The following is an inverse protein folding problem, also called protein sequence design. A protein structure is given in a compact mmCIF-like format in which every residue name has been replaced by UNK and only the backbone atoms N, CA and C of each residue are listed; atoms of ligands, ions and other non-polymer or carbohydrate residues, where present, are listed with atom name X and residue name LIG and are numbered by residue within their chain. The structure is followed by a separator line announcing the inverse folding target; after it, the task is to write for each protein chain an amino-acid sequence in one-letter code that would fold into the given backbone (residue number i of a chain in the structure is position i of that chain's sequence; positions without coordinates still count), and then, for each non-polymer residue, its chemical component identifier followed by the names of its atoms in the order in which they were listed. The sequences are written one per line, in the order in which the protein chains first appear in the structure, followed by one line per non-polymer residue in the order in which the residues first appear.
data_IF_847279371772
#
_entry.id   IF_847279371772
#
_cell.length_a   1.000
_cell.length_b   1.000
_cell.length_c   1.000
_cell.angle_alpha   90.00
_cell.angle_beta   90.00
_cell.angle_gamma   90.00
#
_symmetry.space_group_name_H-M   'P 1'
#
loop_
_entity.id
_entity.type
_entity.pdbx_description
1 polymer ?
#
# COMPACT_ATOMS: atom_id res chain seq x y z
N UNK A 1 -14.78 7.79 13.29
CA UNK A 1 -14.04 9.04 12.81
C UNK A 1 -12.78 8.37 12.19
N UNK A 2 -12.28 8.22 11.44
CA UNK A 2 -10.56 7.95 11.02
C UNK A 2 -10.45 9.49 10.39
N UNK A 3 -9.68 10.01 11.26
CA UNK A 3 -9.00 11.07 10.53
C UNK A 3 -7.96 11.37 9.26
N UNK A 4 -8.40 10.25 8.51
CA UNK A 4 -7.61 9.94 7.58
C UNK A 4 -7.16 11.09 6.45
N UNK A 5 -5.94 11.53 6.54
CA UNK A 5 -5.50 11.74 4.93
C UNK A 5 -5.97 10.91 3.60
N UNK A 6 -6.44 11.05 2.58
CA UNK A 6 -6.85 10.88 1.29
C UNK A 6 -5.45 11.07 0.44
N UNK A 7 -5.00 10.26 -0.26
CA UNK A 7 -4.16 10.58 -1.09
C UNK A 7 -4.56 9.87 -2.64
N UNK A 8 -4.30 11.49 -3.49
CA UNK A 8 -4.90 11.13 -4.89
C UNK A 8 -3.17 11.59 -5.72
N UNK A 9 -2.97 11.21 -6.46
CA UNK A 9 -2.22 12.15 -7.91
C UNK A 9 -3.25 12.11 -9.16
N UNK A 10 -3.25 13.53 -10.13
CA UNK A 10 -3.60 13.64 -10.85
C UNK A 10 -2.39 12.47 -12.12
N UNK A 11 -3.60 12.33 -12.51
CA UNK A 11 -3.02 11.92 -14.02
C UNK A 11 -3.54 11.57 -15.53
N UNK A 12 -3.97 13.44 -15.59
CA UNK A 12 -4.15 13.47 -16.92
C UNK A 12 -3.14 13.58 -17.61
N UNK A 13 -2.67 12.70 -18.90
CA UNK A 13 -1.57 13.18 -19.56
C UNK A 13 -1.88 11.53 -20.92
N UNK A 14 -3.55 12.27 -21.84
CA UNK A 14 -3.07 11.62 -22.73
C UNK A 14 -2.81 10.81 -23.30
N UNK A 15 -2.80 9.36 -24.26
CA UNK A 15 -1.99 9.00 -24.93
C UNK A 15 -2.66 8.45 -25.92
N UNK A 16 -2.64 8.57 -26.94
CA UNK A 16 -3.26 8.16 -28.31
C UNK A 16 -3.53 6.87 -28.50
N UNK A 17 -4.54 6.63 -28.99
CA UNK A 17 -5.29 5.38 -29.50
C UNK A 17 -4.43 4.70 -30.72
N UNK A 18 -4.07 3.01 -30.86
CA UNK A 18 -3.73 2.34 -31.68
C UNK A 18 -4.57 1.04 -31.19
N UNK A 19 -5.28 0.93 -32.46
CA UNK A 19 -6.14 -0.07 -32.74
C UNK A 19 -5.48 -1.51 -32.93
N UNK A 20 -5.85 -2.89 -32.13
CA UNK A 20 -5.62 -3.99 -32.68
C UNK A 20 -6.66 -4.97 -32.44
N UNK A 21 -6.31 -5.66 -33.76
CA UNK A 21 -7.46 -6.85 -34.27
C UNK A 21 -6.86 -8.06 -33.12
N UNK A 22 -7.87 -8.92 -32.84
CA UNK A 22 -7.78 -9.90 -31.85
C UNK A 22 -7.08 -11.38 -32.86
N UNK A 23 -6.44 -12.35 -32.75
CA UNK A 23 -5.99 -13.74 -32.34
C UNK A 23 -6.04 -14.67 -30.96
N UNK A 24 -6.43 -15.43 -31.34
CA UNK A 24 -6.86 -16.04 -30.19
C UNK A 24 -5.99 -17.23 -29.87
N UNK A 25 -4.59 -17.52 -29.37
CA UNK A 25 -4.62 -18.80 -28.24
C UNK A 25 -3.03 -18.83 -27.02
N UNK A 26 -3.44 -19.01 -26.06
CA UNK A 26 -2.34 -19.77 -25.28
C UNK A 26 -2.24 -18.61 -23.76
N UNK A 27 -3.58 -19.41 -22.70
CA UNK A 27 -4.14 -18.42 -21.78
C UNK A 27 -3.20 -18.55 -20.70
N UNK A 28 -2.36 -19.17 -20.38
CA UNK A 28 -1.40 -19.12 -19.17
C UNK A 28 -0.43 -18.10 -18.92
N UNK A 29 0.64 -18.32 -20.52
CA UNK A 29 1.66 -16.97 -20.38
C UNK A 29 1.48 -15.76 -19.98
N UNK A 30 0.46 -15.81 -21.22
CA UNK A 30 -0.08 -14.37 -21.28
C UNK A 30 -0.69 -13.63 -20.01
N UNK A 31 -1.61 -14.23 -19.03
CA UNK A 31 -1.47 -14.20 -17.83
C UNK A 31 -0.63 -13.57 -16.61
N UNK A 32 0.28 -14.07 -16.83
CA UNK A 32 1.68 -14.05 -15.96
C UNK A 32 2.50 -12.17 -16.65
N UNK A 33 2.37 -12.59 -18.18
CA UNK A 33 2.61 -10.99 -18.74
C UNK A 33 1.93 -9.67 -18.64
N UNK A 34 0.79 -10.15 -18.56
CA UNK A 34 -0.65 -8.83 -18.26
C UNK A 34 -0.58 -8.47 -16.52
N UNK A 35 0.11 -9.35 -15.93
CA UNK A 35 0.16 -9.19 -14.44
C UNK A 35 1.31 -8.65 -14.42
N UNK A 36 2.70 -8.47 -15.12
CA UNK A 36 3.86 -7.13 -15.27
C UNK A 36 3.39 -5.97 -15.57
N UNK A 37 2.28 -5.69 -16.53
CA UNK A 37 1.62 -4.77 -17.63
C UNK A 37 1.55 -3.94 -15.80
N UNK A 38 0.85 -4.30 -15.41
CA UNK A 38 -0.11 -3.34 -14.54
C UNK A 38 0.99 -2.97 -13.38
N UNK A 39 1.28 -3.53 -12.41
CA UNK A 39 2.64 -3.06 -11.93
C UNK A 39 3.38 -2.28 -13.04
N UNK A 40 3.89 -2.34 -13.81
CA UNK A 40 4.22 -1.03 -14.48
C UNK A 40 3.73 0.30 -14.82
N UNK A 41 2.37 0.57 -14.77
CA UNK A 41 1.56 1.13 -15.00
C UNK A 41 1.95 2.50 -13.30
N UNK A 42 1.87 2.17 -12.41
CA UNK A 42 2.44 3.67 -11.39
C UNK A 42 3.72 3.80 -11.38
N UNK A 43 4.04 3.03 -11.68
CA UNK A 43 5.90 3.13 -11.83
C UNK A 43 5.88 4.25 -12.77
N UNK A 44 5.50 3.89 -13.50
CA UNK A 44 5.70 4.83 -14.84
C UNK A 44 5.55 6.41 -14.63
N UNK A 45 4.68 6.81 -14.12
CA UNK A 45 4.32 8.41 -13.60
C UNK A 45 5.25 9.56 -13.05
N UNK A 46 5.83 10.18 -14.02
CA UNK A 46 6.96 10.71 -13.89
C UNK A 46 6.91 11.96 -12.87
N UNK A 47 4.93 12.28 -12.66
CA UNK A 47 5.67 12.90 -11.19
C UNK A 47 5.06 12.56 -9.96
N UNK A 48 4.39 10.83 -9.98
CA UNK A 48 4.46 10.06 -8.56
C UNK A 48 6.03 9.61 -8.61
N UNK A 49 6.91 9.75 -9.33
CA UNK A 49 8.06 9.38 -8.89
C UNK A 49 9.19 10.41 -8.43
N UNK A 50 9.11 11.87 -9.50
CA UNK A 50 9.47 12.81 -9.51
C UNK A 50 9.40 13.31 -7.31
N UNK A 51 7.67 13.38 -7.82
CA UNK A 51 7.10 14.01 -5.99
C UNK A 51 7.63 12.78 -4.89
N UNK A 52 8.17 11.46 -5.19
CA UNK A 52 9.03 10.12 -4.05
C UNK A 52 10.45 10.75 -4.41
N UNK A 53 10.46 11.01 -5.53
CA UNK A 53 12.33 11.56 -5.06
C UNK A 53 12.45 13.06 -4.63
N UNK A 54 11.47 13.97 -4.48
CA UNK A 54 11.66 15.00 -3.92
C UNK A 54 11.31 15.00 -2.49
N UNK A 55 10.67 13.83 -1.95
CA UNK A 55 10.44 13.72 -0.66
C UNK A 55 8.98 14.28 -0.03
N UNK A 56 8.10 14.28 -0.90
CA UNK A 56 6.99 15.13 -0.70
C UNK A 56 5.65 14.17 0.56
N UNK A 57 5.45 14.81 1.19
CA UNK A 57 5.08 13.92 2.81
C UNK A 57 4.13 13.81 2.42
N UNK A 58 3.36 14.47 1.41
CA UNK A 58 2.13 13.08 1.48
C UNK A 58 2.27 11.83 0.49
N UNK A 59 3.36 11.90 -0.27
CA UNK A 59 3.71 10.80 -1.03
C UNK A 59 4.29 9.34 -0.56
N UNK A 60 5.49 10.29 0.67
CA UNK A 60 5.97 9.44 1.54
C UNK A 60 5.10 8.92 2.33
N UNK A 61 4.22 9.58 2.84
CA UNK A 61 3.38 8.50 3.94
C UNK A 61 2.64 7.93 3.39
N UNK A 62 1.85 7.62 1.94
CA UNK A 62 1.25 6.94 0.63
C UNK A 62 2.18 5.71 0.80
N UNK A 63 3.14 5.69 0.26
CA UNK A 63 4.21 5.08 -0.01
C UNK A 63 4.65 3.79 1.27
N UNK A 64 4.59 4.63 2.38
CA UNK A 64 5.27 4.16 3.41
C UNK A 64 3.25 3.11 3.92
N UNK A 65 2.36 3.37 4.18
CA UNK A 65 1.03 3.03 3.98
C UNK A 65 1.04 1.88 3.34
N UNK A 66 1.67 1.96 1.55
CA UNK A 66 1.85 0.90 1.31
C UNK A 66 2.47 -0.24 1.70
N UNK A 67 3.58 0.15 2.18
CA UNK A 67 4.60 -0.99 2.89
C UNK A 67 4.47 -1.25 4.05
N UNK A 68 3.51 -0.94 4.91
CA UNK A 68 3.22 -0.96 6.30
C UNK A 68 2.24 -1.68 6.30
N UNK A 69 0.57 -1.53 5.84
CA UNK A 69 -0.44 -2.10 5.94
C UNK A 69 -0.81 -3.20 4.55
N UNK A 70 0.32 -4.51 5.38
CA UNK A 70 -0.07 -5.81 4.47
C UNK A 70 0.34 -6.69 5.38
N UNK A 71 0.50 -8.18 4.92
CA UNK A 71 1.32 -9.30 5.31
C UNK A 71 1.95 -9.83 4.60
N UNK A 72 2.38 -9.38 3.15
CA UNK A 72 3.60 -9.56 2.55
C UNK A 72 4.78 -10.08 3.56
N UNK A 73 5.42 -11.25 2.78
CA UNK A 73 6.68 -11.80 3.48
C UNK A 73 7.99 -11.17 2.38
N UNK A 74 8.97 -10.47 2.55
CA UNK A 74 10.04 -10.42 1.90
C UNK A 74 11.10 -12.05 1.58
N UNK A 75 11.14 -11.88 0.21
CA UNK A 75 11.87 -13.61 0.20
C UNK A 75 13.11 -13.27 -0.60
N UNK A 76 14.52 -14.04 -0.31
CA UNK A 76 15.72 -13.51 -1.06
C UNK A 76 15.65 -14.27 -2.70
N UNK A 77 15.93 -12.94 -3.17
CA UNK A 77 15.82 -13.53 -5.05
C UNK A 77 17.02 -14.62 -4.92
N UNK A 78 16.87 -15.37 -6.38
CA UNK A 78 17.57 -16.19 -7.19
C UNK A 78 18.25 -15.14 -8.40
N UNK A 79 19.38 -16.33 -8.40
CA UNK A 79 19.52 -16.02 -10.52
C UNK A 79 18.79 -16.58 -11.25
N UNK A 80 17.39 -17.36 -11.23
CA UNK A 80 16.45 -18.10 -11.42
C UNK A 80 15.17 -17.26 -11.56
N UNK A 81 14.75 -16.10 -10.44
CA UNK A 81 14.17 -15.40 -9.78
C UNK A 81 14.74 -14.28 -9.51
N UNK A 82 14.94 -13.14 -10.40
CA UNK A 82 15.47 -11.88 -9.64
C UNK A 82 14.64 -10.88 -8.87
N UNK A 83 13.67 -11.33 -8.96
CA UNK A 83 12.95 -10.42 -8.07
C UNK A 83 13.08 -9.07 -8.70
N UNK A 84 12.00 -8.39 -7.95
CA UNK A 84 11.83 -6.84 -7.89
C UNK A 84 13.15 -6.03 -7.06
N UNK A 85 14.02 -5.35 -7.75
CA UNK A 85 15.46 -4.50 -7.30
C UNK A 85 15.96 -6.10 -6.11
N UNK A 86 15.90 -6.75 -6.37
CA UNK A 86 16.70 -8.09 -5.74
C UNK A 86 15.84 -8.46 -4.75
N UNK A 87 14.91 -8.78 -4.92
CA UNK A 87 13.69 -9.04 -3.54
C UNK A 87 12.63 -9.55 -4.26
N UNK A 88 12.35 -10.95 -3.48
CA UNK A 88 10.81 -11.20 -3.93
C UNK A 88 9.83 -11.12 -2.83
N UNK A 89 8.34 -10.62 -3.00
CA UNK A 89 7.48 -10.45 -2.62
C UNK A 89 6.57 -11.64 -2.19
N UNK A 90 6.22 -12.02 -1.39
CA UNK A 90 5.78 -13.72 -1.16
C UNK A 90 4.33 -12.94 -0.56
N UNK A 91 3.32 -12.78 -0.96
CA UNK A 91 1.86 -12.84 -0.68
C UNK A 91 0.88 -13.41 -1.12
N UNK A 92 -0.41 -13.55 0.49
CA UNK A 92 -1.44 -14.68 -0.25
C UNK A 92 -2.37 -14.09 -1.07
N UNK A 93 -2.29 -12.96 -1.15
CA UNK A 93 -2.79 -11.90 -2.25
C UNK A 93 -1.86 -11.02 -3.40
N UNK A 94 -2.17 -11.55 -4.89
CA UNK A 94 -1.65 -10.94 -5.58
C UNK A 94 -1.76 -9.40 -5.51
N UNK A 95 -2.75 -8.67 -5.24
CA UNK A 95 -2.75 -7.04 -4.68
C UNK A 95 -1.83 -6.53 -3.67
N UNK A 96 -1.74 -7.64 -3.04
CA UNK A 96 -0.85 -7.19 -1.59
C UNK A 96 0.59 -7.14 -2.12
N UNK A 97 1.11 -8.05 -2.69
CA UNK A 97 2.28 -8.23 -3.61
C UNK A 97 2.44 -7.06 -4.72
N UNK A 98 1.16 -6.67 -5.15
CA UNK A 98 1.70 -5.21 -6.62
C UNK A 98 1.66 -4.24 -5.92
N UNK A 99 0.85 -3.85 -4.11
CA UNK A 99 1.08 -2.65 -3.79
C UNK A 99 2.27 -2.47 -3.26
N UNK A 100 3.06 -3.55 -2.79
CA UNK A 100 4.34 -3.37 -1.88
C UNK A 100 5.59 -3.76 -3.00
N UNK A 101 5.28 -4.05 -4.12
CA UNK A 101 6.39 -4.24 -5.28
C UNK A 101 6.12 -2.48 -5.38
N UNK A 102 4.96 -1.98 -5.76
CA UNK A 102 5.01 -0.14 -6.43
C UNK A 102 5.54 0.62 -5.19
N UNK A 103 5.53 -0.01 -3.70
CA UNK A 103 5.78 0.75 -2.99
C UNK A 103 7.46 0.85 -2.89
N UNK A 104 7.54 -0.34 -3.63
CA UNK A 104 9.75 -0.63 -3.66
C UNK A 104 10.36 0.04 -4.50
N UNK A 105 9.12 -0.19 -5.68
CA UNK A 105 9.86 0.77 -6.87
C UNK A 105 10.09 2.53 -6.74
N UNK A 106 9.07 2.95 -5.75
CA UNK A 106 9.07 4.22 -5.62
C UNK A 106 10.08 4.55 -4.66
N UNK A 107 10.93 3.65 -3.92
CA UNK A 107 11.77 3.99 -3.10
C UNK A 107 11.44 3.48 -1.01
N UNK A 108 10.34 2.95 -0.91
CA UNK A 108 9.86 1.88 0.23
C UNK A 108 10.05 0.68 -0.03
N UNK A 109 11.25 0.48 0.20
CA UNK A 109 11.35 -1.54 -0.09
C UNK A 109 11.20 -1.95 1.22
N UNK A 110 10.33 -2.72 1.28
CA UNK A 110 10.04 -3.94 2.43
C UNK A 110 11.56 -4.51 1.97
N UNK A 111 12.23 -4.81 3.71
CA UNK A 111 13.13 -6.07 3.45
C UNK A 111 13.31 -6.74 4.87
N UNK A 112 12.24 -6.60 6.01
CA UNK A 112 11.81 -7.40 6.62
C UNK A 112 10.41 -7.11 7.12
N UNK A 113 9.87 -8.34 7.18
CA UNK A 113 8.43 -8.79 8.24
C UNK A 113 8.20 -9.66 8.80
N UNK A 114 8.96 -9.83 10.13
CA UNK A 114 8.99 -10.76 11.00
C UNK A 114 9.06 -10.63 12.29
N UNK A 115 8.43 -11.33 13.21
CA UNK A 115 8.81 -10.79 15.10
C UNK A 115 7.82 -10.01 15.28
N UNK A 116 6.64 -9.44 14.62
CA UNK A 116 5.79 -7.91 14.87
C UNK A 116 6.64 -6.90 14.42
N UNK A 117 7.63 -6.59 13.29
CA UNK A 117 8.38 -5.90 13.19
C UNK A 117 7.93 -5.87 11.31
N UNK A 118 8.03 -4.67 10.98
CA UNK A 118 8.46 -4.23 9.46
C UNK A 118 9.15 -3.11 9.22
N UNK A 119 10.44 -3.94 8.12
CA UNK A 119 11.59 -2.90 8.01
C UNK A 119 11.81 -2.34 6.95
N UNK A 120 11.75 -0.82 6.78
CA UNK A 120 11.63 -0.67 4.89
C UNK A 120 13.13 0.01 4.93
N UNK A 121 13.50 -0.20 4.16
CA UNK A 121 14.76 0.69 3.09
C UNK A 121 14.42 1.66 2.64
N UNK A 122 14.78 3.25 2.53
CA UNK A 122 14.42 4.23 2.20
C UNK A 122 15.53 4.34 0.84
N UNK A 123 14.99 4.75 -0.31
CA UNK A 123 16.16 4.94 -1.22
C UNK A 123 15.23 5.59 -2.14
N UNK A 124 16.43 6.58 -2.96
CA UNK A 124 15.47 7.12 -4.08
C UNK A 124 14.48 6.11 -5.21
N UNK A 125 13.56 6.59 -5.97
CA UNK A 125 12.73 5.87 -6.47
C UNK A 125 13.56 4.63 -7.82
N UNK A 126 13.45 3.47 -7.59
CA UNK A 126 14.42 3.03 -9.19
C UNK A 126 13.96 4.25 -10.33
N UNK A 127 14.89 3.92 -11.30
CA UNK A 127 14.25 4.21 -12.41
C UNK A 127 13.42 3.45 -12.93
N UNK A 128 12.50 4.40 -14.48
CA UNK A 128 11.88 3.34 -14.97
C UNK A 128 12.73 2.06 -15.66
N UNK A 129 12.18 0.98 -15.45
CA UNK A 129 13.25 -0.13 -16.36
C UNK A 129 13.27 -0.47 -17.44
N UNK A 130 12.36 0.58 -18.14
CA UNK A 130 12.20 0.56 -19.43
C UNK A 130 13.39 1.97 -19.93
N UNK A 131 13.62 2.70 -19.21
CA UNK A 131 14.42 3.51 -19.70
C UNK A 131 15.57 3.34 -19.49
N UNK A 132 16.30 4.37 -20.44
CA UNK A 132 18.23 4.38 -20.94
C UNK A 132 18.78 4.15 -19.77
N UNK A 133 18.24 5.15 -18.60
CA UNK A 133 19.14 5.46 -17.50
C UNK A 133 19.25 3.71 -16.14
N UNK A 134 18.48 3.03 -16.78
CA UNK A 134 18.90 1.72 -15.54
C UNK A 134 20.13 1.01 -15.72
N UNK A 135 21.15 1.11 -16.61
CA UNK A 135 22.20 0.97 -16.19
C UNK A 135 23.33 1.19 -14.93
N UNK A 136 22.73 2.57 -14.67
CA UNK A 136 23.61 3.12 -13.95
C UNK A 136 23.48 3.37 -12.50
N UNK A 137 22.93 2.94 -11.71
CA UNK A 137 22.22 2.42 -10.47
C UNK A 137 23.75 1.84 -9.52
N UNK A 138 24.84 2.06 -10.00
CA UNK A 138 26.03 1.97 -9.02
C UNK A 138 26.56 3.39 -8.31
N UNK A 139 25.87 3.79 -7.26
CA UNK A 139 26.64 4.66 -6.11
C UNK A 139 25.35 6.24 -6.52
N UNK A 140 24.77 6.34 -5.46
CA UNK A 140 25.53 7.23 -4.29
C UNK A 140 23.76 7.82 -3.33
N UNK A 141 23.18 7.01 -2.15
CA UNK A 141 23.46 7.44 -1.13
C UNK A 141 23.11 6.35 -0.18
N UNK A 142 23.52 6.16 1.16
CA UNK A 142 23.71 5.08 2.16
C UNK A 142 22.05 5.42 2.31
N UNK A 143 21.25 3.96 2.21
CA UNK A 143 19.65 3.58 2.42
C UNK A 143 19.74 3.89 3.84
N UNK A 144 18.62 4.71 4.08
CA UNK A 144 18.25 4.22 5.71
C UNK A 144 17.12 3.81 5.69
N UNK A 145 16.97 2.99 6.87
CA UNK A 145 16.24 2.02 7.21
C UNK A 145 15.09 2.83 8.36
N UNK A 146 13.74 2.56 8.36
CA UNK A 146 12.82 3.02 8.79
C UNK A 146 12.10 1.59 9.31
N UNK A 147 11.82 1.71 10.20
CA UNK A 147 11.07 0.46 11.21
C UNK A 147 10.24 0.52 12.10
N UNK A 148 8.70 0.04 11.40
CA UNK A 148 7.71 0.03 12.40
C UNK A 148 7.53 -1.19 13.28
N UNK A 149 6.97 -1.06 14.56
CA UNK A 149 6.50 -1.95 15.42
C UNK A 149 4.80 -2.22 15.28
N UNK A 150 4.73 -3.27 14.85
CA UNK A 150 3.15 -4.47 14.50
C UNK A 150 2.71 -4.38 15.69
N UNK A 151 1.67 -3.24 16.24
CA UNK A 151 1.22 -4.09 17.77
C UNK A 151 -0.27 -4.63 17.58
N UNK A 152 -1.30 -4.66 16.52
CA UNK A 152 -2.45 -5.67 15.73
C UNK A 152 -2.27 -5.40 14.73
N UNK A 153 -2.84 -6.65 13.50
CA UNK A 153 -2.86 -6.64 12.50
C UNK A 153 -4.50 -7.27 12.27
N UNK A 154 -5.54 -6.54 11.87
CA UNK A 154 -6.88 -6.66 11.58
C UNK A 154 -6.96 -7.17 10.24
N UNK A 155 -6.79 -8.82 10.02
CA UNK A 155 -6.97 -9.50 8.94
C UNK A 155 -7.92 -8.85 7.84
N UNK A 156 -7.85 -8.93 6.56
CA UNK A 156 -8.90 -8.95 5.23
C UNK A 156 -10.01 -9.85 5.51
N UNK A 157 -11.32 -9.72 6.23
CA UNK A 157 -12.07 -10.68 5.49
C UNK A 157 -13.12 -10.13 4.79
N UNK A 158 -13.62 -10.92 3.71
CA UNK A 158 -15.00 -10.77 2.85
C UNK A 158 -15.94 -9.90 3.59
N UNK A 159 -16.14 -10.22 5.08
CA UNK A 159 -17.43 -9.46 5.44
C UNK A 159 -17.03 -7.95 6.22
N UNK A 160 -15.87 -7.91 6.03
CA UNK A 160 -14.95 -6.37 6.29
C UNK A 160 -14.98 -5.48 5.20
N UNK A 161 -14.10 -6.23 4.45
CA UNK A 161 -13.95 -5.78 2.98
C UNK A 161 -12.61 -4.37 3.12
N UNK A 162 -12.15 -4.71 4.68
CA UNK A 162 -11.00 -3.83 4.73
C UNK A 162 -10.22 -4.72 5.88
N UNK A 163 -8.43 -4.24 5.58
CA UNK A 163 -7.40 -4.74 6.27
C UNK A 163 -7.02 -3.08 7.19
N UNK A 164 -6.66 -3.82 8.65
CA UNK A 164 -5.84 -2.34 8.74
C UNK A 164 -4.83 -3.27 9.98
N UNK A 165 -3.83 -2.12 9.95
CA UNK A 165 -2.50 -2.43 11.08
C UNK A 165 -2.73 -1.36 12.05
N UNK A 166 -2.24 -1.65 13.05
CA UNK A 166 -1.63 -0.68 14.23
C UNK A 166 -0.46 -1.03 14.36
N UNK A 167 0.59 0.16 14.44
CA UNK A 167 1.78 0.58 14.08
C UNK A 167 2.09 1.76 14.96
N UNK A 168 3.81 1.40 15.53
CA UNK A 168 4.49 2.42 16.16
C UNK A 168 5.72 2.67 15.23
N UNK A 169 5.96 3.59 14.78
CA UNK A 169 7.21 4.23 14.30
C UNK A 169 8.01 3.88 15.41
N UNK A 170 9.23 3.89 15.03
CA UNK A 170 10.21 3.46 15.89
C UNK A 170 11.39 4.67 16.34
N UNK A 171 10.91 5.42 14.81
CA UNK A 171 12.05 6.75 14.93
C UNK A 171 11.21 7.70 15.71
N UNK A 172 10.07 8.03 16.27
CA UNK A 172 9.68 9.03 16.96
C UNK A 172 8.88 8.29 17.93
N UNK A 173 8.55 7.26 18.07
CA UNK A 173 7.54 6.19 19.05
C UNK A 173 6.22 6.79 18.33
N UNK A 174 5.41 7.21 17.61
CA UNK A 174 4.25 8.04 17.29
C UNK A 174 3.62 6.50 16.77
N UNK A 175 2.33 6.64 17.17
CA UNK A 175 1.45 5.15 16.67
C UNK A 175 0.30 5.74 15.50
N UNK A 176 -0.06 5.02 14.69
CA UNK A 176 -0.79 4.95 13.68
C UNK A 176 -1.68 3.73 13.36
N UNK A 177 -3.21 4.15 13.31
CA UNK A 177 -3.81 2.93 12.34
C UNK A 177 -3.74 3.29 11.03
N UNK A 178 -3.21 2.46 10.57
CA UNK A 178 -3.24 1.96 8.52
C UNK A 178 -4.36 1.52 8.28
N UNK A 179 -4.86 1.72 7.60
CA UNK A 179 -6.26 1.07 6.94
C UNK A 179 -6.32 1.16 5.61
N UNK A 180 -7.07 0.00 4.52
CA UNK A 180 -6.70 -0.07 3.51
C UNK A 180 -7.89 -1.09 2.93
N UNK A 181 -9.11 -0.45 2.19
CA UNK A 181 -10.07 -1.51 1.86
C UNK A 181 -10.95 -0.68 0.75
N UNK A 182 -12.30 -1.70 0.44
CA UNK A 182 -13.28 -0.73 -0.47
C UNK A 182 -13.92 1.02 -0.28
N UNK A 183 -14.19 1.40 -1.33
CA UNK A 183 -14.53 2.92 -1.34
C UNK A 183 -15.23 3.07 -0.20
N UNK A 184 -16.87 2.24 -0.39
CA UNK A 184 -17.70 2.85 0.35
C UNK A 184 -17.24 2.25 1.60
N UNK A 185 -16.51 1.16 2.68
CA UNK A 185 -16.04 1.06 3.78
C UNK A 185 -15.42 2.15 3.97
N UNK A 186 -14.30 2.82 3.12
CA UNK A 186 -13.31 3.46 3.60
C UNK A 186 -13.61 4.82 3.75
N UNK A 187 -14.99 5.49 2.72
CA UNK A 187 -15.03 6.62 3.11
C UNK A 187 -16.22 7.01 3.92
N UNK A 188 -17.15 6.01 4.14
CA UNK A 188 -17.95 6.09 4.95
C UNK A 188 -17.41 6.31 6.35
N UNK A 189 -16.07 5.94 6.88
CA UNK A 189 -15.53 6.06 8.26
C UNK A 189 -14.88 7.17 8.60
N UNK A 190 -14.65 7.86 7.55
CA UNK A 190 -13.41 9.46 7.41
C UNK A 190 -14.21 10.24 8.60
N UNK A 191 -13.41 11.26 9.25
CA UNK A 191 -13.89 11.85 9.73
C UNK A 191 -14.71 13.01 8.94
N UNK A 192 -15.53 14.11 9.78
CA UNK A 192 -15.68 15.10 9.09
C UNK A 192 -15.09 15.84 8.97
N UNK A 193 -13.94 16.09 10.00
CA UNK A 193 -12.39 16.90 9.50
C UNK A 193 -12.02 16.90 8.60
N UNK A 194 -11.75 15.57 7.09
CA UNK A 194 -11.29 15.62 6.49
C UNK A 194 -11.04 16.53 5.22
N UNK A 195 -10.32 16.77 4.36
CA UNK A 195 -10.36 17.87 3.68
C UNK A 195 -10.68 17.43 2.66
N UNK A 196 -11.98 18.53 2.33
CA UNK A 196 -13.17 18.13 1.18
C UNK A 196 -12.58 18.03 -0.47
N UNK A 197 -11.67 19.31 -0.58
CA UNK A 197 -10.89 18.78 -1.92
C UNK A 197 -10.41 17.68 -2.80
N UNK A 198 -9.36 17.30 -1.37
CA UNK A 198 -8.66 15.98 -1.66
C UNK A 198 -9.80 14.94 -1.42
N UNK A 199 -10.67 14.70 -0.69
CA UNK A 199 -12.31 13.58 -1.11
C UNK A 199 -12.87 13.64 -1.82
N UNK A 200 -13.22 14.84 -2.75
CA UNK A 200 -13.64 15.07 -4.39
C UNK A 200 -13.02 14.23 -5.55
N UNK A 201 -11.66 14.82 -5.03
CA UNK A 201 -10.86 14.73 -5.86
C UNK A 201 -10.27 12.75 -6.08
N UNK A 202 -10.30 12.02 -4.94
CA UNK A 202 -10.51 11.33 -5.01
C UNK A 202 -11.83 10.40 -5.37
N UNK A 203 -12.57 10.81 -5.02
CA UNK A 203 -13.98 10.15 -5.56
C UNK A 203 -13.51 10.36 -7.30
N UNK A 204 -13.23 11.37 -8.08
CA UNK A 204 -13.17 11.61 -9.44
C UNK A 204 -12.44 10.65 -9.64
N UNK A 205 -11.26 10.08 -9.09
CA UNK A 205 -10.39 9.06 -9.90
C UNK A 205 -10.53 7.70 -9.03
N UNK A 206 -11.31 7.64 -8.13
CA UNK A 206 -12.45 6.11 -8.25
C UNK A 206 -13.07 6.14 -9.15
N UNK A 207 -13.77 6.60 -9.74
CA UNK A 207 -15.08 6.91 -10.80
C UNK A 207 -13.81 6.60 -12.16
N UNK A 208 -12.80 7.18 -12.34
CA UNK A 208 -12.21 7.10 -13.37
C UNK A 208 -11.57 5.74 -13.55
N UNK A 209 -10.69 5.42 -12.63
CA UNK A 209 -10.08 3.61 -12.20
C UNK A 209 -11.65 2.72 -12.29
N UNK A 210 -12.55 2.87 -12.15
CA UNK A 210 -13.43 1.89 -11.90
C UNK A 210 -13.97 1.73 -13.46
N UNK A 211 -14.17 2.92 -14.07
CA UNK A 211 -14.42 3.01 -16.15
C UNK A 211 -13.86 2.32 -16.35
N UNK A 212 -12.51 2.51 -16.22
CA UNK A 212 -11.28 1.60 -16.57
C UNK A 212 -11.07 -0.01 -16.44
N UNK A 213 -11.86 -0.61 -15.54
CA UNK A 213 -11.69 -1.32 -15.26
C UNK A 213 -10.91 -2.35 -13.53
N UNK A 214 -10.56 -0.85 -13.28
CA UNK A 214 -9.30 -1.36 -12.50
C UNK A 214 -9.83 -1.61 -10.64
N UNK A 215 -9.11 -2.17 -10.09
CA UNK A 215 -9.58 -2.52 -8.62
C UNK A 215 -9.18 -1.54 -8.00
N UNK A 216 -9.42 -0.84 -7.47
CA UNK A 216 -8.80 0.41 -6.49
C UNK A 216 -9.64 0.14 -4.89
N UNK A 217 -8.71 0.20 -3.87
CA UNK A 217 -8.61 0.55 -3.07
C UNK A 217 -8.18 1.98 -2.50
N UNK A 218 -9.15 2.13 -1.27
CA UNK A 218 -9.15 3.37 -0.62
C UNK A 218 -8.47 3.41 0.95
N UNK A 219 -6.90 4.35 0.82
CA UNK A 219 -6.07 3.92 1.96
C UNK A 219 -6.24 4.93 2.69
N UNK A 220 -6.58 4.86 4.18
CA UNK A 220 -6.83 6.05 5.08
C UNK A 220 -5.73 5.66 6.76
N UNK A 221 -5.47 6.73 7.29
CA UNK A 221 -4.72 6.80 8.28
C UNK A 221 -4.84 7.53 9.67
N UNK A 222 -4.99 7.26 10.96
CA UNK A 222 -5.29 8.07 11.75
C UNK A 222 -4.21 7.75 12.83
N UNK A 223 -3.79 8.89 13.43
CA UNK A 223 -2.90 9.09 14.30
C UNK A 223 -3.53 8.56 15.86
N UNK A 224 -2.71 7.73 16.39
CA UNK A 224 -3.54 7.42 17.79
C UNK A 224 -2.74 7.73 18.83
N UNK A 225 -3.26 8.55 20.01
CA UNK A 225 -2.23 8.40 21.52
C UNK A 225 -2.27 7.25 21.98
N UNK A 226 -0.73 7.23 22.86
CA UNK A 226 -0.66 5.91 23.69
C UNK A 226 -2.06 5.34 24.49
N UNK A 227 -2.66 6.46 25.35
CA UNK A 227 -3.78 5.99 26.04
C UNK A 227 -4.56 5.40 25.21
N UNK A 228 -5.16 5.79 23.85
CA UNK A 228 -5.99 5.10 23.15
C UNK A 228 -5.44 3.90 22.20
N UNK A 229 -4.43 3.58 22.07
CA UNK A 229 -3.68 2.01 21.99
C UNK A 229 -3.94 1.35 23.03
N UNK A 230 -3.31 1.30 24.08
CA UNK A 230 -3.35 0.64 24.96
C UNK A 230 -4.64 0.13 25.79
N UNK A 231 -5.84 1.00 25.59
CA UNK A 231 -7.44 0.66 25.72
C UNK A 231 -7.39 -0.34 24.65
N UNK A 232 -7.43 -0.11 23.38
CA UNK A 232 -7.73 -1.03 22.30
C UNK A 232 -7.20 -2.18 22.41
N UNK A 233 -5.67 -2.38 22.21
CA UNK A 233 -5.29 -3.34 22.05
C UNK A 233 -5.27 -4.37 23.97
N UNK A 234 -5.92 -3.85 24.67
CA UNK A 234 -6.13 -4.99 25.97
C UNK A 234 -7.96 -5.36 25.63
N UNK A 235 -8.68 -4.63 24.82
CA UNK A 235 -10.04 -5.28 24.26
C UNK A 235 -9.49 -6.55 22.89
N UNK A 236 -8.73 -5.77 21.81
CA UNK A 236 -8.00 -6.50 21.25
C UNK A 236 -7.57 -8.36 21.77
N UNK A 237 -5.94 -8.22 22.22
CA UNK A 237 -5.69 -9.41 22.90
C UNK A 237 -7.13 -10.22 23.90
N UNK A 238 -8.50 -9.41 24.94
CA UNK A 238 -9.54 -10.35 24.93
C UNK A 238 -10.29 -11.25 24.31
N UNK A 239 -10.42 -10.19 23.11
CA UNK A 239 -11.01 -10.83 21.74
C UNK A 239 -10.31 -11.48 20.78
N UNK A 240 -9.44 -11.65 20.73
CA UNK A 240 -8.04 -12.44 20.00
C UNK A 240 -8.04 -14.19 20.71
N UNK A 241 -7.95 -14.08 22.35
CA UNK A 241 -7.84 -15.40 23.17
C UNK A 241 -9.27 -16.08 23.15
N UNK A 242 -10.53 -15.24 23.29
CA UNK A 242 -11.87 -15.87 23.12
C UNK A 242 -11.83 -17.33 21.73
N UNK A 243 -11.86 -18.26 22.41
CA UNK A 243 -11.99 -19.61 21.69
C UNK A 243 -13.57 -20.02 21.07
N UNK A 244 -14.62 -18.44 21.29
CA UNK A 244 -15.61 -18.89 20.86
C UNK A 244 -15.77 -17.95 19.76
N UNK A 245 -16.09 -17.96 18.87
CA UNK A 245 -16.42 -16.97 16.78
C UNK A 245 -15.65 -15.75 17.22
N UNK A 246 -14.66 -15.60 16.58
CA UNK A 246 -13.81 -14.43 16.40
C UNK A 246 -14.96 -13.17 16.58
N UNK A 247 -15.13 -12.70 17.34
CA UNK A 247 -16.09 -11.98 17.51
C UNK A 247 -15.10 -10.79 16.47
N UNK A 248 -16.11 -10.17 15.53
CA UNK A 248 -15.13 -8.93 14.39
C UNK A 248 -14.86 -7.69 15.30
N UNK A 249 -13.73 -7.58 15.52
CA UNK A 249 -13.05 -6.64 16.18
C UNK A 249 -13.22 -5.26 15.66
N UNK A 250 -13.84 -4.59 15.95
CA UNK A 250 -14.64 -2.99 15.43
C UNK A 250 -13.15 -1.99 16.86
N UNK A 251 -13.19 -0.83 15.64
CA UNK A 251 -12.25 -0.14 16.71
C UNK A 251 -13.65 1.13 16.87
N UNK A 252 -15.00 0.85 16.86
CA UNK A 252 -16.08 1.52 17.27
C UNK A 252 -17.05 0.79 17.35
N UNK A 253 -17.63 0.86 18.92
CA UNK A 253 -18.89 0.03 18.87
C UNK A 253 -20.37 0.54 18.47
N UNK A 254 -20.24 1.20 16.89
CA UNK A 254 -21.19 1.68 16.61
C UNK A 254 -21.73 1.31 15.64
N UNK A 255 -22.40 -0.22 14.67
CA UNK A 255 -23.72 -0.01 13.98
C UNK A 255 -24.17 1.57 13.77
N UNK A 256 -24.16 2.37 12.83
CA UNK A 256 -25.40 3.46 12.62
C UNK A 256 -25.49 3.17 10.99
#
# INVERSE_FOLDING_TARGET
SVDGIVYAADVTAKGDSADDSADDSDDSAAAAAKKDAFVHSLARSSPLQRAASENGPRVVDFLTHLAVCHTVVPAVATESNPGYAGRLYQASSPDEEALVTGAAALGRRLVRNANDEITLEVHAPDPDPDSNAAKSIANSNAASTETFEILAVNEFSSARKRMSVVARDARDGSHALFLKGADAVVLERLSESHDAEILDATRAHLDAFARDGLRTLVLSKRALSKPEVDAWLSTYRDASTALTKVRSIHWFPYDR
#
